data_IF_372172292906
#
_entry.id   IF_372172292906
#
_cell.length_a   1.000
_cell.length_b   1.000
_cell.length_c   1.000
_cell.angle_alpha   90.00
_cell.angle_beta   90.00
_cell.angle_gamma   90.00
#
_symmetry.space_group_name_H-M   'P 1'
#
loop_
_entity.id
_entity.type
_entity.pdbx_description
1 polymer ?
#
# COMPACT_ATOMS: atom_id res chain seq x y z
N UNK A 1 -30.95 23.74 -34.79
CA UNK A 1 -30.03 22.72 -34.74
C UNK A 1 -28.34 23.32 -34.25
N UNK A 2 -27.63 24.03 -34.73
CA UNK A 2 -26.43 24.10 -34.70
C UNK A 2 -26.06 24.87 -33.11
N UNK A 3 -27.16 25.52 -32.84
CA UNK A 3 -27.19 26.08 -30.86
C UNK A 3 -27.43 25.05 -30.41
N UNK A 4 -27.87 24.05 -30.26
CA UNK A 4 -27.58 22.73 -29.30
C UNK A 4 -26.64 21.61 -29.72
N UNK A 5 -25.74 21.81 -30.57
CA UNK A 5 -24.51 21.02 -30.93
C UNK A 5 -23.90 21.74 -29.82
N UNK A 6 -24.10 22.95 -29.98
CA UNK A 6 -22.24 23.84 -28.91
C UNK A 6 -22.66 23.24 -27.43
N UNK A 7 -23.97 23.27 -27.37
CA UNK A 7 -24.50 23.57 -25.85
C UNK A 7 -23.95 21.69 -25.18
N UNK A 8 -24.27 20.55 -26.49
CA UNK A 8 -23.55 19.19 -25.96
C UNK A 8 -22.05 19.55 -26.26
N UNK A 9 -21.49 19.96 -26.99
CA UNK A 9 -20.12 19.84 -26.81
C UNK A 9 -19.32 20.65 -25.62
N UNK A 10 -20.08 21.60 -25.09
CA UNK A 10 -19.71 22.15 -23.68
C UNK A 10 -20.51 21.31 -22.59
N UNK A 11 -21.36 20.54 -22.38
CA UNK A 11 -21.27 19.63 -21.61
C UNK A 11 -20.76 18.44 -21.71
N UNK A 12 -20.48 18.13 -22.86
CA UNK A 12 -18.97 16.75 -22.85
C UNK A 12 -17.44 16.98 -22.76
N UNK A 13 -17.38 18.21 -22.37
CA UNK A 13 -15.81 18.59 -22.54
C UNK A 13 -16.22 19.18 -20.53
N UNK A 14 -17.57 19.43 -20.20
CA UNK A 14 -17.56 19.53 -18.26
C UNK A 14 -17.06 18.17 -17.77
N UNK A 15 -17.60 17.16 -18.61
CA UNK A 15 -17.90 15.95 -17.80
C UNK A 15 -16.28 14.75 -18.38
N UNK A 16 -15.51 15.92 -19.21
CA UNK A 16 -14.07 15.25 -19.37
C UNK A 16 -13.41 15.67 -18.04
N UNK A 17 -13.54 16.79 -17.45
CA UNK A 17 -13.11 17.02 -16.14
C UNK A 17 -12.76 16.39 -15.40
N UNK A 18 -11.76 15.50 -15.18
CA UNK A 18 -10.81 14.61 -13.49
C UNK A 18 -11.87 13.83 -13.11
N UNK A 19 -12.05 12.54 -13.33
CA UNK A 19 -11.87 11.16 -12.69
C UNK A 19 -10.84 11.03 -12.08
N UNK A 20 -10.64 12.35 -10.59
CA UNK A 20 -9.93 11.61 -9.32
C UNK A 20 -10.69 9.97 -8.86
N UNK A 21 -9.90 9.09 -8.83
CA UNK A 21 -10.21 8.00 -7.97
C UNK A 21 -10.70 8.76 -6.72
N UNK A 22 -11.97 8.41 -6.55
CA UNK A 22 -12.53 8.72 -5.42
C UNK A 22 -13.67 7.68 -4.82
N UNK A 23 -13.52 7.34 -3.44
CA UNK A 23 -14.19 5.50 -2.77
C UNK A 23 -15.18 6.54 -2.15
N UNK A 24 -16.37 5.96 -2.16
CA UNK A 24 -17.43 6.38 -2.04
C UNK A 24 -18.43 5.31 -0.52
N UNK A 25 -18.19 5.57 0.61
CA UNK A 25 -18.69 4.04 1.52
C UNK A 25 -18.64 5.02 3.09
N UNK A 26 -19.45 3.85 3.56
CA UNK A 26 -19.79 4.25 4.94
C UNK A 26 -18.57 3.52 6.08
N UNK A 27 -18.10 4.62 6.48
CA UNK A 27 -16.59 4.08 7.23
C UNK A 27 -16.51 4.63 8.51
N UNK A 28 -17.01 5.13 9.35
CA UNK A 28 -17.88 5.04 10.27
C UNK A 28 -18.69 4.63 11.15
N UNK A 29 -19.49 3.82 10.40
CA UNK A 29 -20.53 2.73 10.28
C UNK A 29 -22.12 3.46 10.71
N UNK A 30 -22.31 4.80 10.49
CA UNK A 30 -23.64 5.61 10.81
C UNK A 30 -24.37 5.72 9.50
N UNK A 31 -24.32 4.60 9.02
CA UNK A 31 -25.21 4.52 7.64
C UNK A 31 -25.52 5.72 6.49
N UNK A 32 -24.25 6.58 6.74
CA UNK A 32 -24.28 7.55 5.95
C UNK A 32 -22.74 7.29 5.03
N UNK A 33 -22.73 7.41 3.32
CA UNK A 33 -21.56 7.77 3.01
C UNK A 33 -20.68 8.70 2.96
N UNK A 34 -19.32 8.42 3.41
CA UNK A 34 -18.12 9.18 3.26
C UNK A 34 -17.43 8.54 2.09
N UNK A 35 -16.59 9.78 2.07
CA UNK A 35 -15.57 9.90 1.04
C UNK A 35 -14.11 9.69 1.15
N UNK A 36 -12.93 9.17 0.56
CA UNK A 36 -11.80 9.28 0.11
C UNK A 36 -11.10 9.65 -0.84
N UNK A 37 -10.16 10.22 -0.87
CA UNK A 37 -9.56 10.66 -2.29
C UNK A 37 -8.68 11.23 -2.27
N UNK A 38 -7.61 11.45 -3.22
CA UNK A 38 -6.69 12.21 -3.06
C UNK A 38 -6.32 13.28 -3.40
N UNK A 39 -6.29 14.42 -3.39
CA UNK A 39 -6.45 15.76 -3.50
C UNK A 39 -5.06 15.71 -4.43
N UNK A 40 -5.35 16.02 -5.63
CA UNK A 40 -4.14 16.28 -6.84
C UNK A 40 -2.98 16.98 -6.41
N UNK A 41 -3.20 18.53 -5.52
CA UNK A 41 -2.74 19.90 -5.71
C UNK A 41 -1.32 19.35 -4.60
N UNK A 42 -1.83 18.57 -3.48
CA UNK A 42 -1.29 18.52 -2.31
C UNK A 42 -0.90 16.84 -2.17
N UNK A 43 -1.24 16.22 -3.01
CA UNK A 43 -0.89 14.68 -3.06
C UNK A 43 -1.10 14.11 -1.85
N UNK A 44 -2.51 14.42 -0.84
CA UNK A 44 -2.71 14.14 0.67
C UNK A 44 -4.18 13.13 0.39
N UNK A 45 -3.75 11.68 0.96
CA UNK A 45 -5.18 11.55 1.23
C UNK A 45 -6.27 12.36 1.98
N UNK A 46 -7.10 12.47 1.74
CA UNK A 46 -8.28 12.95 2.04
C UNK A 46 -9.34 12.22 3.00
N UNK A 47 -10.13 12.25 3.95
CA UNK A 47 -11.30 11.83 4.24
C UNK A 47 -12.23 12.52 4.76
N UNK A 48 -13.43 12.56 4.11
CA UNK A 48 -14.65 13.30 4.58
C UNK A 48 -15.47 12.28 5.42
N UNK A 49 -15.59 12.04 6.54
CA UNK A 49 -16.70 11.35 7.67
C UNK A 49 -18.02 12.14 7.92
N UNK A 50 -19.13 11.33 7.48
CA UNK A 50 -20.72 12.08 8.05
C UNK A 50 -20.50 12.19 9.49
N UNK A 51 -20.08 11.57 9.95
CA UNK A 51 -20.46 11.42 11.93
C UNK A 51 -19.21 12.64 11.91
N UNK A 52 -18.02 12.98 11.08
CA UNK A 52 -17.57 14.43 11.77
C UNK A 52 -18.31 15.71 10.65
N UNK A 53 -19.23 15.74 10.25
CA UNK A 53 -19.66 16.74 10.01
C UNK A 53 -18.94 17.02 8.27
N UNK A 54 -18.28 16.14 7.76
CA UNK A 54 -17.74 16.40 6.06
C UNK A 54 -16.80 16.71 6.48
N UNK A 55 -16.00 17.42 7.50
CA UNK A 55 -14.63 18.06 7.75
C UNK A 55 -13.66 17.15 7.04
N UNK A 56 -12.93 17.90 6.62
CA UNK A 56 -11.22 17.16 5.91
C UNK A 56 -10.29 16.93 7.27
N UNK A 57 -10.59 15.38 6.95
CA UNK A 57 -9.16 14.77 7.52
C UNK A 57 -8.53 14.60 6.12
N UNK A 58 -6.41 14.73 6.83
CA UNK A 58 -5.22 14.73 5.05
C UNK A 58 -4.60 14.06 6.01
N UNK A 59 -4.12 13.09 5.30
CA UNK A 59 -2.76 12.85 5.64
C UNK A 59 -1.60 13.93 5.25
N UNK A 60 -0.42 14.07 5.47
CA UNK A 60 0.64 15.25 5.83
C UNK A 60 1.50 15.21 4.01
N UNK A 61 0.71 14.50 3.28
CA UNK A 61 1.00 14.38 1.43
C UNK A 61 2.02 13.48 1.37
N UNK A 62 2.31 13.09 0.02
CA UNK A 62 2.83 12.39 -0.70
C UNK A 62 3.77 12.70 -1.70
N UNK A 63 5.01 12.03 -1.40
CA UNK A 63 6.03 12.86 -2.51
C UNK A 63 5.80 12.18 -3.63
N UNK A 64 5.90 11.15 -4.11
CA UNK A 64 5.21 9.88 -4.68
C UNK A 64 4.30 9.95 -5.47
N UNK A 65 4.49 9.67 -7.12
CA UNK A 65 3.35 9.73 -8.08
C UNK A 65 2.01 9.47 -7.67
N UNK A 66 0.88 9.47 -7.66
CA UNK A 66 -0.27 9.13 -7.40
C UNK A 66 -1.25 8.37 -8.85
N UNK A 67 -0.55 8.49 -9.57
CA UNK A 67 -0.58 7.90 -11.54
C UNK A 67 -0.94 6.38 -11.30
N UNK A 68 -0.60 5.53 -10.04
CA UNK A 68 -0.83 4.22 -9.59
C UNK A 68 -1.42 3.71 -8.84
N UNK A 69 -1.43 4.97 -8.05
CA UNK A 69 -2.47 4.78 -6.92
C UNK A 69 -3.80 5.14 -6.67
N UNK A 70 -4.55 3.99 -5.59
CA UNK A 70 -5.65 3.79 -5.75
C UNK A 70 -6.73 3.56 -4.15
N UNK A 71 -8.13 3.63 -4.44
CA UNK A 71 -8.63 2.82 -3.07
C UNK A 71 -9.57 2.13 -3.83
N UNK A 72 -9.30 1.09 -2.64
CA UNK A 72 -10.22 -0.19 -2.42
C UNK A 72 -11.07 -0.13 -1.13
N UNK A 73 -12.26 -0.11 -1.29
CA UNK A 73 -13.18 -0.32 0.13
C UNK A 73 -12.28 -1.86 1.36
N UNK A 74 -12.26 -1.78 1.88
CA UNK A 74 -12.38 -3.09 3.11
C UNK A 74 -13.26 -3.25 3.93
N UNK A 75 -13.67 -4.31 4.25
CA UNK A 75 -14.90 -5.07 5.30
C UNK A 75 -15.22 -3.70 6.82
N UNK A 76 -13.84 -3.23 7.24
CA UNK A 76 -13.98 -2.51 8.20
C UNK A 76 -13.28 -0.80 7.60
N UNK A 77 -12.92 -0.16 6.67
CA UNK A 77 -12.88 0.66 6.25
C UNK A 77 -12.24 0.79 4.49
N UNK A 78 -10.89 1.10 4.57
CA UNK A 78 -10.59 1.53 3.39
C UNK A 78 -9.24 0.80 3.33
N UNK A 79 -8.63 0.89 1.81
CA UNK A 79 -6.89 0.51 1.69
C UNK A 79 -6.18 1.59 0.28
N UNK A 80 -5.70 1.87 0.38
CA UNK A 80 -4.86 3.08 -0.01
C UNK A 80 -3.76 1.84 -0.90
N UNK A 81 -3.58 1.93 -2.26
CA UNK A 81 -2.60 0.98 -3.04
C UNK A 81 -2.23 1.77 -3.62
N UNK A 82 -0.35 1.21 -4.00
CA UNK A 82 0.55 1.82 -5.38
C UNK A 82 1.01 0.70 -6.15
N UNK A 83 0.14 0.57 -7.00
CA UNK A 83 0.67 -0.61 -8.12
C UNK A 83 1.44 -0.24 -9.49
N UNK A 84 2.88 -0.69 -9.29
CA UNK A 84 3.59 -0.48 -10.49
C UNK A 84 3.33 -1.94 -10.89
N UNK A 85 4.40 -2.06 -12.38
CA UNK A 85 4.73 -2.98 -12.71
C UNK A 85 5.25 -4.27 -12.63
N UNK A 86 6.17 -3.95 -11.18
CA UNK A 86 7.08 -5.10 -10.56
C UNK A 86 7.44 -5.01 -9.43
N UNK A 87 6.32 -3.75 -8.74
CA UNK A 87 6.15 -3.35 -7.29
C UNK A 87 5.18 -2.75 -7.01
N UNK A 88 4.79 -3.09 -5.91
CA UNK A 88 3.68 -2.23 -5.03
C UNK A 88 3.49 -2.47 -3.64
N UNK A 89 2.20 -1.26 -2.84
CA UNK A 89 2.25 -1.44 -1.75
C UNK A 89 1.09 -1.04 -1.08
N UNK A 90 0.26 -1.87 -0.49
CA UNK A 90 -0.95 -0.82 0.03
C UNK A 90 -0.82 -0.75 1.91
N UNK A 91 -1.82 0.39 1.91
CA UNK A 91 -1.54 0.85 3.68
C UNK A 91 -3.46 0.63 3.69
N UNK A 92 -3.54 -0.30 4.58
CA UNK A 92 -4.98 -0.59 5.19
C UNK A 92 -5.33 0.42 6.42
N UNK A 93 -6.47 1.04 5.97
CA UNK A 93 -6.97 1.73 7.16
C UNK A 93 -8.63 1.86 7.38
N UNK A 94 -8.46 1.77 9.41
CA UNK A 94 -9.85 1.82 9.43
C UNK A 94 -10.40 3.08 10.44
N UNK A 95 -11.67 2.76 10.83
CA UNK A 95 -12.33 4.54 11.72
C UNK A 95 -11.94 3.53 13.16
N UNK A 96 -11.03 4.82 13.84
CA UNK A 96 -10.74 4.24 15.38
C UNK A 96 -12.42 4.96 16.05
N UNK A 97 -13.63 4.22 16.55
CA UNK A 97 -14.93 5.25 17.04
C UNK A 97 -13.78 5.65 18.33
N UNK A 98 -13.47 5.36 19.33
CA UNK A 98 -12.93 5.60 20.46
C UNK A 98 -12.42 7.16 20.65
N UNK A 99 -11.23 6.65 19.21
CA UNK A 99 -10.69 8.43 19.05
C UNK A 99 -11.04 9.21 17.79
N UNK A 100 -12.09 8.79 17.44
CA UNK A 100 -12.97 9.35 16.60
C UNK A 100 -11.77 9.71 15.04
N UNK A 101 -10.64 9.27 14.66
CA UNK A 101 -9.48 9.07 13.55
C UNK A 101 -9.62 7.95 12.74
N UNK A 102 -9.32 8.11 11.72
CA UNK A 102 -8.60 7.04 11.02
C UNK A 102 -7.64 6.89 10.95
N UNK A 103 -7.47 5.05 11.55
CA UNK A 103 -5.80 4.75 12.12
C UNK A 103 -5.40 3.76 10.72
N UNK A 104 -4.57 3.74 10.46
CA UNK A 104 -3.23 2.58 9.76
C UNK A 104 -3.20 1.24 11.07
N UNK A 105 -3.82 0.42 10.04
CA UNK A 105 -3.85 -1.00 10.80
C UNK A 105 -3.17 -2.05 10.06
N UNK A 106 -2.55 -1.98 8.70
CA UNK A 106 -1.52 -2.61 8.12
C UNK A 106 -1.26 -2.33 6.76
N UNK A 107 0.25 -2.89 6.69
CA UNK A 107 0.37 -2.84 5.76
C UNK A 107 0.68 -3.66 5.12
N UNK A 108 1.31 -3.85 3.31
CA UNK A 108 1.80 -4.89 2.46
C UNK A 108 2.37 -4.07 1.31
N UNK A 109 3.72 -5.00 1.04
CA UNK A 109 4.23 -5.38 -0.18
C UNK A 109 4.28 -6.25 -0.98
N UNK A 110 4.97 -6.24 -2.44
CA UNK A 110 5.16 -7.29 -3.40
C UNK A 110 6.22 -7.01 -4.17
N UNK A 111 6.83 -7.37 -4.58
CA UNK A 111 7.99 -7.55 -5.28
C UNK A 111 8.15 -8.53 -6.40
N UNK A 112 7.77 -9.08 -7.67
CA UNK A 112 8.26 -9.38 -8.92
C UNK A 112 9.61 -9.65 -9.17
N UNK A 113 10.24 -9.35 -8.52
CA UNK A 113 11.77 -9.28 -9.42
C UNK A 113 12.38 -8.21 -10.58
N UNK A 114 13.28 -8.36 -10.69
CA UNK A 114 14.05 -7.44 -11.83
C UNK A 114 14.20 -8.22 -13.19
N UNK A 115 14.85 -7.59 -14.04
CA UNK A 115 14.91 -8.75 -15.40
C UNK A 115 16.37 -9.27 -14.77
N UNK A 116 17.42 -8.66 -13.70
CA UNK A 116 18.32 -9.76 -13.86
C UNK A 116 18.42 -10.39 -12.82
N UNK A 117 16.75 -10.99 -12.48
CA UNK A 117 16.67 -11.92 -11.55
C UNK A 117 16.77 -11.49 -10.00
N UNK A 118 16.77 -10.67 -9.56
CA UNK A 118 16.86 -9.89 -8.46
C UNK A 118 15.27 -10.66 -7.24
N UNK A 119 15.77 -10.85 -6.44
CA UNK A 119 14.61 -11.09 -5.54
C UNK A 119 13.15 -10.84 -5.87
N UNK A 120 12.43 -11.82 -5.22
CA UNK A 120 10.87 -11.71 -5.45
C UNK A 120 10.04 -12.13 -4.36
N UNK A 121 8.94 -11.47 -4.10
CA UNK A 121 8.12 -12.47 -2.68
C UNK A 121 6.71 -11.07 -2.45
N UNK A 122 6.77 -10.90 -1.17
CA UNK A 122 6.12 -10.30 -0.59
C UNK A 122 6.22 -10.29 0.95
N UNK A 123 5.66 -9.35 1.58
CA UNK A 123 4.88 -9.42 3.11
C UNK A 123 4.31 -8.33 3.47
N UNK A 124 3.53 -8.47 4.44
CA UNK A 124 2.63 -7.80 5.52
C UNK A 124 2.70 -7.83 6.92
N UNK A 125 2.59 -6.59 7.40
CA UNK A 125 2.33 -6.24 8.82
C UNK A 125 1.10 -5.97 9.20
N UNK A 126 0.55 -7.02 10.58
CA UNK A 126 -0.77 -6.13 11.35
C UNK A 126 -0.03 -4.93 11.99
N UNK A 127 -0.85 -4.04 12.19
CA UNK A 127 0.04 -2.93 13.37
C UNK A 127 -1.23 -3.06 14.27
N UNK A 128 -2.31 -3.85 14.35
CA UNK A 128 -2.66 -3.69 15.55
C UNK A 128 -2.09 -4.99 16.94
N UNK A 129 -1.42 -5.86 16.05
CA UNK A 129 -0.69 -7.14 16.77
C UNK A 129 0.96 -7.01 16.57
N UNK A 130 1.18 -6.05 15.34
CA UNK A 130 2.71 -6.17 15.08
C UNK A 130 3.06 -7.55 14.69
N UNK A 131 1.84 -8.45 14.36
CA UNK A 131 2.24 -9.50 13.39
C UNK A 131 3.23 -9.20 12.17
N UNK A 132 4.24 -9.69 12.36
CA UNK A 132 5.30 -9.53 10.56
C UNK A 132 5.20 -11.01 9.68
N UNK A 133 4.41 -11.13 8.39
CA UNK A 133 4.72 -12.57 7.59
C UNK A 133 5.37 -11.95 6.40
N UNK A 134 6.94 -12.28 6.28
CA UNK A 134 7.41 -12.05 4.53
C UNK A 134 7.49 -13.67 3.80
N UNK A 135 6.78 -13.70 2.55
CA UNK A 135 7.23 -14.69 2.11
C UNK A 135 7.97 -14.51 0.74
N UNK A 136 9.34 -14.96 0.44
CA UNK A 136 10.42 -13.81 -0.30
C UNK A 136 11.11 -15.13 -1.23
N UNK A 137 11.67 -14.69 -1.93
CA UNK A 137 12.77 -15.75 -2.85
C UNK A 137 13.89 -14.84 -3.46
N UNK A 138 15.31 -15.49 -3.85
CA UNK A 138 16.43 -14.65 -4.37
C UNK A 138 17.02 -15.65 -5.63
N UNK A 139 16.93 -14.74 -6.05
CA UNK A 139 17.77 -15.75 -7.55
C UNK A 139 19.52 -16.21 -6.91
N UNK A 140 19.99 -17.41 -7.19
CA UNK A 140 21.04 -17.98 -7.00
C UNK A 140 21.84 -18.11 -8.21
N UNK A 141 22.85 -17.20 -8.80
CA UNK A 141 23.41 -17.75 -10.07
C UNK A 141 24.29 -18.63 -10.04
N UNK A 142 24.73 -19.25 -8.79
CA UNK A 142 25.88 -20.04 -8.60
C UNK A 142 24.96 -21.13 -8.33
N UNK A 143 23.99 -21.65 -8.64
CA UNK A 143 23.07 -22.95 -8.43
C UNK A 143 22.68 -23.42 -9.73
N UNK A 144 22.83 -25.03 -9.85
CA UNK A 144 22.47 -25.59 -10.97
C UNK A 144 23.60 -25.59 -11.86
N UNK A 145 25.23 -25.77 -11.58
CA UNK A 145 25.96 -25.84 -12.37
C UNK A 145 26.08 -24.15 -13.30
N UNK A 146 26.25 -23.11 -12.71
CA UNK A 146 25.84 -21.78 -12.91
C UNK A 146 24.54 -21.56 -13.77
N UNK A 147 23.92 -22.56 -13.79
CA UNK A 147 22.76 -21.96 -14.57
C UNK A 147 21.55 -21.03 -13.64
N UNK A 148 21.66 -21.11 -12.46
CA UNK A 148 21.40 -20.29 -11.27
C UNK A 148 19.76 -21.12 -11.16
N UNK A 149 19.17 -20.39 -10.03
CA UNK A 149 17.79 -21.07 -10.03
C UNK A 149 17.11 -19.90 -8.61
N UNK A 150 16.09 -19.53 -8.61
CA UNK A 150 14.83 -18.96 -7.72
C UNK A 150 14.85 -20.19 -6.20
N UNK A 151 15.50 -19.25 -5.47
CA UNK A 151 15.45 -19.96 -4.02
C UNK A 151 14.25 -19.68 -3.04
N UNK A 152 13.87 -20.28 -2.58
CA UNK A 152 12.28 -20.01 -1.74
C UNK A 152 13.32 -19.66 -0.23
N UNK A 153 13.46 -18.74 0.65
CA UNK A 153 13.43 -18.35 1.65
C UNK A 153 12.33 -18.90 2.49
N UNK A 154 12.67 -19.56 3.67
CA UNK A 154 11.89 -19.78 5.11
C UNK A 154 10.95 -18.80 4.92
N UNK A 155 9.44 -18.74 5.46
CA UNK A 155 8.19 -17.54 6.16
C UNK A 155 9.08 -17.04 6.90
N UNK A 156 9.22 -15.66 6.62
CA UNK A 156 9.74 -15.18 8.07
C UNK A 156 8.24 -14.59 8.66
N UNK A 157 8.19 -15.15 9.66
CA UNK A 157 7.17 -14.59 10.80
C UNK A 157 7.91 -14.22 12.31
N UNK A 158 7.96 -12.88 12.50
CA UNK A 158 8.25 -11.95 13.39
C UNK A 158 7.59 -10.63 14.25
N UNK A 159 7.31 -10.12 14.90
CA UNK A 159 7.09 -9.31 15.59
C UNK A 159 7.89 -7.81 14.82
N UNK A 160 6.91 -6.43 14.32
CA UNK A 160 7.24 -5.60 13.80
C UNK A 160 6.43 -4.46 14.32
N UNK A 161 7.18 -3.99 15.60
CA UNK A 161 5.90 -3.08 16.41
C UNK A 161 5.79 -2.20 16.26
N UNK A 162 4.61 -0.68 16.13
CA UNK A 162 5.06 0.29 15.87
C UNK A 162 3.59 0.93 16.27
N UNK A 163 3.97 1.95 17.19
CA UNK A 163 2.83 3.29 17.84
C UNK A 163 1.61 3.37 16.56
N UNK A 164 0.56 3.45 17.24
CA UNK A 164 -0.51 3.89 16.81
C UNK A 164 0.04 5.00 15.75
N UNK A 165 -0.42 5.08 14.15
CA UNK A 165 -0.55 5.85 13.20
C UNK A 165 -1.66 6.00 12.99
N UNK A 166 -1.99 7.55 12.74
CA UNK A 166 -3.37 8.20 12.11
C UNK A 166 -2.87 8.55 10.94
N UNK A 167 -4.21 8.74 9.79
CA UNK A 167 -4.15 9.26 8.63
C UNK A 167 -3.83 10.72 9.02
N UNK A 168 -3.52 11.54 9.86
CA UNK A 168 -3.16 12.93 9.70
C UNK A 168 -2.12 12.82 10.02
N UNK A 169 -1.24 11.27 10.82
CA UNK A 169 0.48 11.35 10.71
C UNK A 169 0.97 10.35 10.03
N UNK A 170 -0.01 10.42 8.86
CA UNK A 170 0.73 9.22 7.69
C UNK A 170 1.37 10.11 6.81
N UNK A 171 2.15 9.62 6.02
CA UNK A 171 3.14 9.66 4.99
C UNK A 171 3.70 8.59 3.97
N UNK A 172 4.45 9.40 2.86
CA UNK A 172 5.16 7.95 2.21
C UNK A 172 6.49 7.45 3.27
N UNK A 173 6.84 8.80 3.79
CA UNK A 173 7.73 8.00 4.67
C UNK A 173 7.45 6.58 6.21
N UNK A 174 6.20 7.06 6.03
CA UNK A 174 5.41 5.72 6.94
C UNK A 174 5.91 4.61 6.22
N UNK A 175 5.77 4.40 5.22
CA UNK A 175 5.61 3.18 4.12
C UNK A 175 7.21 3.21 3.94
N UNK A 176 8.17 3.96 3.77
CA UNK A 176 9.23 3.50 3.77
C UNK A 176 10.21 3.17 4.72
N UNK A 177 9.81 3.64 6.14
CA UNK A 177 10.52 2.96 7.02
C UNK A 177 9.92 1.57 7.23
N UNK A 178 8.74 1.60 6.60
CA UNK A 178 8.16 -0.06 6.92
C UNK A 178 9.31 -1.09 5.96
N UNK A 179 9.08 -0.24 4.79
CA UNK A 179 10.14 -1.36 3.38
C UNK A 179 11.25 -1.51 3.92
N UNK A 180 12.34 -0.28 4.74
CA UNK A 180 13.29 -0.84 5.15
C UNK A 180 13.37 -1.81 5.78
N UNK A 181 12.63 -1.76 6.89
CA UNK A 181 12.26 -3.62 8.26
C UNK A 181 12.58 -4.44 7.80
N UNK A 182 11.26 -4.17 6.26
CA UNK A 182 10.97 -5.32 5.75
C UNK A 182 12.46 -5.93 4.66
N UNK A 183 13.30 -4.67 4.30
CA UNK A 183 14.43 -5.60 3.27
C UNK A 183 15.71 -5.88 4.13
N UNK A 184 15.83 -5.47 6.00
CA UNK A 184 16.43 -5.87 6.57
C UNK A 184 16.63 -7.19 7.09
N UNK A 185 14.73 -7.62 7.56
CA UNK A 185 14.36 -8.94 7.37
C UNK A 185 14.57 -10.26 6.32
N UNK A 186 14.22 -9.40 5.15
CA UNK A 186 14.84 -10.70 4.08
C UNK A 186 16.26 -10.73 3.90
N UNK A 187 17.25 -9.47 4.53
CA UNK A 187 18.52 -9.63 3.88
C UNK A 187 19.41 -10.99 4.83
N UNK A 188 18.82 -10.67 6.05
CA UNK A 188 19.17 -11.83 7.40
C UNK A 188 18.28 -12.98 7.10
N UNK A 189 17.44 -13.26 6.71
CA UNK A 189 16.60 -14.69 6.21
C UNK A 189 17.38 -15.52 4.95
N UNK A 190 17.89 -14.33 3.99
CA UNK A 190 18.22 -14.95 3.29
C UNK A 190 20.08 -15.32 3.51
N UNK A 191 20.90 -14.42 4.32
CA UNK A 191 22.24 -14.71 4.21
C UNK A 191 21.85 -16.31 5.48
N UNK A 192 20.75 -16.46 6.06
CA UNK A 192 20.86 -17.67 6.66
C UNK A 192 20.45 -18.67 5.84
N UNK A 193 19.52 -18.44 4.80
CA UNK A 193 18.95 -19.72 3.72
C UNK A 193 20.41 -20.02 3.45
N UNK A 194 21.18 -19.16 2.80
CA UNK A 194 22.60 -19.48 2.07
C UNK A 194 23.48 -20.36 2.85
N UNK A 195 23.67 -19.87 4.12
CA UNK A 195 24.44 -20.52 5.08
C UNK A 195 24.12 -21.80 5.18
N UNK A 196 22.68 -22.07 5.24
CA UNK A 196 22.14 -24.06 5.44
C UNK A 196 22.40 -24.32 4.39
N UNK A 197 22.36 -23.96 3.03
CA UNK A 197 22.41 -24.64 1.55
C UNK A 197 23.90 -24.60 2.02
N UNK A 198 24.87 -23.80 2.23
CA UNK A 198 26.39 -24.47 1.65
C UNK A 198 26.53 -25.35 2.79
N UNK A 199 25.97 -25.70 4.19
CA UNK A 199 26.49 -26.79 4.74
C UNK A 199 26.11 -28.17 4.57
N UNK A 200 24.85 -27.79 3.63
CA UNK A 200 24.01 -29.37 3.09
C UNK A 200 24.60 -29.57 1.55
N UNK A 201 25.50 -29.33 1.68
CA UNK A 201 26.61 -30.08 0.17
C UNK A 201 27.57 -30.90 0.89
N UNK A 202 27.14 -32.33 0.21
CA UNK A 202 28.35 -33.03 1.06
C UNK A 202 30.03 -33.10 0.33
#
# INVERSE_FOLDING_TARGET
>A
MKKYLVIIIIFISYNAAFSQDKLIKDIDFDGVKDTVYVDAKTAEIVCRLSGLNFKKMKSKGSESSTENAGFKPTKNGFEYHSDWMRAGYSNQFRYNKTLKRIQLIGMSRYEFGNAANDGSGESSVNLLTGDYIGNWNYFDHLANNEKGKLVIIPTIKTKMIYKSIFLEDFSDATYYDYADKCSKLYEQAKAKTKKLRSNAKP
#
